data_IF_581506308342
#
_entry.id   IF_581506308342
#
_cell.length_a   1.000
_cell.length_b   1.000
_cell.length_c   1.000
_cell.angle_alpha   90.00
_cell.angle_beta   90.00
_cell.angle_gamma   90.00
#
_symmetry.space_group_name_H-M   'P 1'
#
loop_
_entity.id
_entity.type
_entity.pdbx_description
1 polymer ?
#
# COMPACT_ATOMS: atom_id res chain seq x y z
N UNK A 1 -38.56 53.80 -17.21
CA UNK A 1 -38.76 51.60 -17.39
C UNK A 1 -37.50 51.25 -17.47
N UNK A 2 -36.97 51.27 -16.12
CA UNK A 2 -35.36 50.43 -16.77
C UNK A 2 -35.67 49.13 -16.22
N UNK A 3 -35.45 48.10 -16.88
CA UNK A 3 -35.23 46.78 -16.78
C UNK A 3 -34.01 45.98 -16.19
N UNK A 4 -34.05 46.16 -14.62
CA UNK A 4 -32.71 45.10 -14.20
C UNK A 4 -32.97 44.18 -14.87
N UNK A 5 -31.24 43.40 -15.42
CA UNK A 5 -31.06 42.49 -15.82
C UNK A 5 -30.93 41.20 -14.33
N UNK A 6 -31.52 40.52 -13.92
CA UNK A 6 -30.79 39.57 -12.97
C UNK A 6 -29.83 38.20 -13.05
N UNK A 7 -28.54 38.42 -13.24
CA UNK A 7 -27.85 37.16 -13.50
C UNK A 7 -27.95 36.39 -12.47
N UNK A 8 -28.08 35.31 -12.49
CA UNK A 8 -28.08 34.05 -11.52
C UNK A 8 -26.69 33.67 -12.00
N UNK A 9 -25.62 33.66 -10.67
CA UNK A 9 -24.79 33.37 -11.00
C UNK A 9 -24.68 31.80 -10.31
N UNK A 10 -24.67 30.69 -10.91
CA UNK A 10 -25.44 29.33 -10.50
C UNK A 10 -23.50 29.27 -10.15
N UNK A 11 -23.49 28.74 -8.58
CA UNK A 11 -22.01 28.86 -8.09
C UNK A 11 -22.36 27.04 -8.11
N UNK A 12 -21.52 26.56 -9.13
CA UNK A 12 -21.03 25.02 -9.37
C UNK A 12 -20.35 24.64 -8.63
N UNK A 13 -20.70 24.34 -7.26
CA UNK A 13 -20.27 23.55 -6.34
C UNK A 13 -19.44 22.32 -7.11
N UNK A 14 -17.57 22.81 -7.34
CA UNK A 14 -17.30 21.64 -7.44
C UNK A 14 -16.84 20.85 -6.99
N UNK A 15 -17.87 19.68 -6.67
CA UNK A 15 -17.27 18.84 -5.73
C UNK A 15 -16.54 18.64 -5.68
N UNK A 16 -15.63 18.79 -4.86
CA UNK A 16 -13.75 17.81 -4.56
C UNK A 16 -14.08 16.72 -4.36
N UNK A 17 -13.49 16.39 -5.83
CA UNK A 17 -13.10 14.25 -5.56
C UNK A 17 -12.11 15.02 -4.26
N UNK A 18 -12.67 13.95 -2.94
CA UNK A 18 -11.46 13.95 -1.87
C UNK A 18 -10.97 12.76 -1.91
N UNK A 19 -9.83 12.73 -3.15
CA UNK A 19 -9.22 11.44 -3.46
C UNK A 19 -8.12 11.36 -2.15
N UNK A 20 -8.31 10.43 -1.88
CA UNK A 20 -7.16 9.70 -1.04
C UNK A 20 -5.82 9.89 -1.59
N UNK A 21 -5.22 11.23 -0.89
CA UNK A 21 -3.77 11.79 -1.63
C UNK A 21 -3.07 11.72 -0.26
N UNK A 22 -1.45 11.51 -0.85
CA UNK A 22 -0.19 11.68 0.15
C UNK A 22 0.26 12.99 -0.42
N UNK A 23 0.29 13.90 0.57
CA UNK A 23 0.85 14.82 0.13
C UNK A 23 2.98 14.67 -0.50
N UNK A 24 3.54 13.65 0.28
CA UNK A 24 5.03 13.32 0.44
C UNK A 24 5.07 12.60 -1.03
N UNK A 25 3.73 11.56 -1.55
CA UNK A 25 4.09 10.80 -2.92
C UNK A 25 2.91 10.78 -3.49
N UNK A 26 2.59 12.55 -4.18
CA UNK A 26 1.56 13.21 -4.70
C UNK A 26 1.03 11.59 -6.07
N UNK A 27 1.88 11.15 -6.53
CA UNK A 27 1.95 10.25 -8.02
C UNK A 27 1.88 8.90 -7.69
N UNK A 28 2.36 8.46 -6.37
CA UNK A 28 2.04 7.17 -5.73
C UNK A 28 1.07 6.07 -5.60
N UNK A 29 0.66 4.88 -6.41
CA UNK A 29 0.09 4.29 -6.01
C UNK A 29 0.19 3.03 -6.45
N UNK A 30 -1.08 1.85 -5.63
CA UNK A 30 -0.75 0.97 -6.38
C UNK A 30 -1.44 0.04 -7.55
N UNK A 31 -0.99 -0.22 -9.18
CA UNK A 31 -1.78 -0.18 -10.02
C UNK A 31 -1.47 -1.88 -10.13
N UNK A 32 -3.13 -2.36 -10.54
CA UNK A 32 -3.06 -3.42 -10.17
C UNK A 32 -3.96 -3.56 -12.11
N UNK A 33 -3.09 -4.59 -13.08
CA UNK A 33 -3.39 -4.97 -14.41
C UNK A 33 -3.95 -6.10 -14.46
N UNK A 34 -4.40 -6.41 -15.30
CA UNK A 34 -5.30 -7.75 -15.48
C UNK A 34 -5.37 -7.59 -17.14
N UNK A 35 -4.07 -8.72 -16.98
CA UNK A 35 -3.73 -9.13 -18.81
C UNK A 35 -4.50 -10.27 -19.25
N UNK A 36 -5.02 -10.10 -20.24
CA UNK A 36 -5.77 -11.56 -20.75
C UNK A 36 -4.77 -12.10 -21.88
N UNK A 37 -4.49 -13.18 -21.57
CA UNK A 37 -3.83 -14.21 -22.59
C UNK A 37 -4.35 -15.07 -23.88
N UNK A 38 -5.50 -15.59 -23.37
CA UNK A 38 -6.11 -16.48 -23.34
C UNK A 38 -8.08 -16.10 -23.42
N UNK A 39 -8.51 -16.10 -24.16
CA UNK A 39 -10.27 -16.10 -24.22
C UNK A 39 -11.00 -16.85 -25.35
N UNK A 40 -11.99 -17.81 -25.09
CA UNK A 40 -12.49 -18.74 -25.23
C UNK A 40 -14.19 -18.24 -25.35
N UNK A 41 -14.73 -18.01 -26.23
CA UNK A 41 -16.28 -17.56 -26.31
C UNK A 41 -16.52 -18.53 -25.42
N UNK A 42 -17.69 -17.83 -24.52
CA UNK A 42 -18.10 -18.88 -23.93
C UNK A 42 -17.95 -20.05 -22.55
N UNK A 43 -16.40 -20.20 -22.88
CA UNK A 43 -15.68 -21.04 -22.11
C UNK A 43 -14.52 -20.93 -20.72
N UNK A 44 -14.38 -19.57 -21.29
CA UNK A 44 -13.87 -18.88 -19.59
C UNK A 44 -12.67 -17.85 -20.79
N UNK A 45 -11.30 -17.68 -19.85
CA UNK A 45 -10.47 -17.25 -19.99
C UNK A 45 -9.09 -17.30 -19.30
N UNK A 46 -7.95 -17.01 -19.59
CA UNK A 46 -6.89 -16.93 -18.53
C UNK A 46 -6.11 -15.62 -18.79
N UNK A 47 -5.99 -15.37 -17.27
CA UNK A 47 -5.66 -13.95 -17.34
C UNK A 47 -4.37 -13.73 -16.06
N UNK A 48 -3.35 -12.96 -16.07
CA UNK A 48 -2.71 -12.36 -15.37
C UNK A 48 -2.36 -11.26 -15.00
N UNK A 49 -2.74 -11.56 -13.38
CA UNK A 49 -3.26 -9.90 -12.76
C UNK A 49 -1.32 -10.09 -12.02
N UNK A 50 -1.43 -8.31 -12.20
CA UNK A 50 -0.23 -8.21 -11.85
C UNK A 50 -0.06 -6.59 -10.83
N UNK A 51 0.17 -6.17 -9.54
CA UNK A 51 0.86 -5.79 -8.92
C UNK A 51 1.94 -4.50 -8.95
N UNK A 52 1.46 -3.53 -9.20
CA UNK A 52 2.47 -2.48 -9.29
C UNK A 52 2.67 -1.54 -7.86
N UNK A 53 3.56 -1.76 -7.07
CA UNK A 53 3.45 -0.46 -5.97
C UNK A 53 4.26 1.04 -6.88
N UNK A 54 3.87 1.61 -7.32
CA UNK A 54 4.44 2.84 -7.95
C UNK A 54 4.79 3.54 -7.12
N UNK A 55 4.40 3.43 -5.31
CA UNK A 55 4.85 4.10 -4.38
C UNK A 55 6.83 4.43 -4.25
N UNK A 56 6.77 5.65 -3.52
CA UNK A 56 7.76 6.03 -3.29
C UNK A 56 8.59 5.38 -2.16
N UNK A 57 8.39 5.21 -1.07
CA UNK A 57 8.44 4.75 -0.17
C UNK A 57 7.58 3.84 0.87
N UNK A 58 6.29 3.97 -0.03
CA UNK A 58 5.37 2.96 1.42
C UNK A 58 5.63 1.57 0.48
N UNK A 59 6.05 0.63 1.04
CA UNK A 59 6.42 -1.08 1.00
C UNK A 59 4.57 -1.44 1.56
N UNK A 60 4.29 -3.05 1.05
CA UNK A 60 3.12 -3.74 1.56
C UNK A 60 4.37 -4.63 2.28
N UNK A 61 4.14 -4.66 3.57
CA UNK A 61 4.54 -5.36 4.65
C UNK A 61 3.79 -6.41 5.12
N UNK A 62 4.46 -7.60 5.78
CA UNK A 62 3.59 -8.73 6.40
C UNK A 62 2.69 -8.43 7.16
N UNK A 63 1.51 -8.96 6.94
CA UNK A 63 1.17 -10.32 6.49
C UNK A 63 0.45 -10.58 4.88
N UNK A 64 1.51 -9.09 4.29
CA UNK A 64 0.81 -8.84 2.72
C UNK A 64 -0.04 -8.36 2.27
N UNK A 65 -0.15 -8.61 0.77
CA UNK A 65 -1.64 -7.82 0.33
C UNK A 65 -2.77 -9.37 0.27
N UNK A 66 -4.04 -9.12 0.29
CA UNK A 66 -5.11 -9.93 0.38
C UNK A 66 -6.21 -9.25 -0.59
N UNK A 67 -5.75 -9.05 -2.05
CA UNK A 67 -6.60 -8.63 -2.76
C UNK A 67 -8.08 -9.56 -3.16
N UNK A 68 -9.27 -8.77 -3.44
CA UNK A 68 -10.24 -9.27 -3.31
C UNK A 68 -11.10 -8.33 -4.22
N UNK A 69 -12.10 -8.77 -5.13
CA UNK A 69 -12.89 -8.14 -5.86
C UNK A 69 -14.10 -9.01 -6.00
N UNK A 70 -15.62 -8.69 -6.74
CA UNK A 70 -16.35 -8.94 -6.97
C UNK A 70 -16.69 -9.22 -8.37
N UNK A 71 -17.06 -10.77 -8.52
CA UNK A 71 -17.53 -11.10 -10.39
C UNK A 71 -18.84 -10.46 -10.63
N UNK A 72 -19.18 -9.66 -11.60
CA UNK A 72 -20.44 -9.11 -11.86
C UNK A 72 -21.58 -10.34 -12.19
N UNK A 73 -21.16 -11.24 -12.61
CA UNK A 73 -21.94 -13.07 -12.73
C UNK A 73 -21.68 -13.34 -11.87
N UNK A 74 -22.94 -13.92 -10.81
CA UNK A 74 -23.06 -15.31 -10.27
C UNK A 74 -21.92 -16.71 -10.66
N UNK A 75 -22.16 -16.82 -12.33
CA UNK A 75 -21.58 -17.85 -13.14
C UNK A 75 -20.07 -17.66 -13.39
N UNK A 76 -19.44 -16.92 -12.87
CA UNK A 76 -17.67 -16.71 -12.88
C UNK A 76 -17.24 -17.49 -11.85
N UNK A 77 -16.41 -18.27 -11.73
CA UNK A 77 -15.51 -19.47 -11.28
C UNK A 77 -14.12 -19.42 -11.35
N UNK A 78 -13.19 -19.61 -10.51
CA UNK A 78 -11.84 -19.68 -10.66
C UNK A 78 -11.81 -21.02 -10.51
N UNK A 79 -11.32 -21.51 -12.05
CA UNK A 79 -10.56 -23.23 -12.58
C UNK A 79 -9.38 -23.30 -11.51
N UNK A 80 -8.27 -22.47 -12.15
CA UNK A 80 -7.45 -23.06 -11.08
C UNK A 80 -6.47 -21.71 -11.24
N UNK A 81 -5.39 -21.46 -10.42
CA UNK A 81 -4.62 -20.90 -10.15
C UNK A 81 -2.91 -20.87 -9.60
N UNK A 82 -2.08 -19.93 -9.92
CA UNK A 82 -0.76 -20.15 -9.94
C UNK A 82 0.29 -18.87 -9.50
N UNK A 83 0.78 -18.90 -8.53
CA UNK A 83 1.69 -17.78 -8.12
C UNK A 83 0.81 -17.07 -6.76
N UNK A 84 -0.94 -17.51 -6.49
CA UNK A 84 -1.54 -17.20 -5.59
C UNK A 84 -2.48 -18.05 -5.30
N UNK A 85 -3.07 -17.79 -4.59
CA UNK A 85 -4.31 -18.77 -3.95
C UNK A 85 -5.61 -17.95 -3.49
N UNK A 86 -6.79 -18.30 -3.93
CA UNK A 86 -8.21 -17.81 -2.89
C UNK A 86 -8.25 -18.45 -1.67
N UNK A 87 -8.12 -17.20 -0.22
CA UNK A 87 -8.50 -17.72 1.32
C UNK A 87 -10.00 -19.18 1.41
N UNK A 88 -10.35 -18.67 0.33
CA UNK A 88 -11.88 -19.79 0.08
C UNK A 88 -12.40 -20.25 -0.96
N UNK A 89 -12.66 -21.35 -0.62
CA UNK A 89 -13.28 -22.10 -2.14
C UNK A 89 -14.96 -21.67 -1.88
N UNK A 90 -15.51 -21.57 -1.45
CA UNK A 90 -17.04 -21.18 -1.22
C UNK A 90 -18.48 -22.42 -1.59
N UNK A 91 -19.59 -22.33 -2.09
CA UNK A 91 -20.19 -23.37 -2.27
C UNK A 91 -19.85 -23.51 -3.84
N UNK A 92 -19.49 -24.66 -4.33
CA UNK A 92 -19.35 -24.88 -5.84
C UNK A 92 -20.34 -26.13 -6.13
N UNK A 93 -21.12 -26.15 -5.65
CA UNK A 93 -22.49 -27.50 -5.84
C UNK A 93 -23.01 -27.25 -7.53
N UNK A 94 -23.17 -25.93 -7.69
CA UNK A 94 -23.86 -25.78 -9.12
C UNK A 94 -22.76 -26.37 -10.01
N UNK A 95 -21.51 -26.12 -9.92
CA UNK A 95 -20.50 -26.12 -10.84
C UNK A 95 -20.26 -27.81 -10.94
N UNK A 96 -20.97 -28.73 -11.60
CA UNK A 96 -19.99 -29.98 -11.49
C UNK A 96 -19.19 -30.74 -12.56
N UNK A 97 -18.20 -29.92 -11.70
CA UNK A 97 -16.93 -30.28 -12.37
C UNK A 97 -15.91 -30.89 -12.00
N UNK A 98 -14.97 -32.05 -12.50
CA UNK A 98 -14.27 -32.77 -12.06
C UNK A 98 -12.74 -32.83 -12.80
N UNK A 99 -11.96 -32.03 -11.59
CA UNK A 99 -11.49 -31.97 -10.38
C UNK A 99 -12.53 -30.60 -10.13
N UNK A 100 -12.84 -30.47 -9.13
CA UNK A 100 -13.81 -29.31 -8.38
C UNK A 100 -12.95 -28.13 -8.76
N UNK A 101 -13.57 -26.64 -9.08
CA UNK A 101 -12.68 -25.28 -8.61
C UNK A 101 -12.20 -24.96 -7.68
N UNK A 102 -10.98 -23.96 -7.92
CA UNK A 102 -10.39 -23.47 -7.01
C UNK A 102 -10.98 -22.38 -5.98
N UNK A 103 -11.77 -21.77 -6.60
CA UNK A 103 -12.89 -20.86 -5.98
C UNK A 103 -13.95 -20.42 -7.21
N UNK A 104 -15.47 -20.81 -6.05
CA UNK A 104 -16.78 -20.28 -6.79
C UNK A 104 -16.93 -19.05 -5.86
N UNK A 105 -16.53 -18.61 -5.13
CA UNK A 105 -17.19 -17.71 -4.30
C UNK A 105 -16.85 -16.08 -5.47
N UNK A 106 -18.37 -15.45 -5.07
CA UNK A 106 -18.43 -14.02 -6.44
C UNK A 106 -17.48 -13.60 -6.05
N UNK A 107 -17.38 -12.83 -4.73
CA UNK A 107 -16.36 -11.92 -3.92
C UNK A 107 -15.05 -12.45 -3.46
N UNK A 108 -14.22 -13.27 -4.23
CA UNK A 108 -13.08 -13.59 -3.78
C UNK A 108 -12.16 -13.17 -3.28
N UNK A 109 -10.82 -13.37 -1.98
CA UNK A 109 -10.33 -13.02 -1.64
C UNK A 109 -8.66 -13.64 -2.00
N UNK A 110 -7.72 -13.36 -2.99
CA UNK A 110 -6.80 -14.02 -3.32
C UNK A 110 -5.48 -13.47 -2.22
N UNK A 111 -4.58 -14.35 -1.76
CA UNK A 111 -3.20 -14.01 -1.01
C UNK A 111 -1.99 -14.95 -2.07
N UNK A 112 -1.09 -14.18 -1.98
CA UNK A 112 0.10 -15.01 -2.53
C UNK A 112 0.91 -15.89 -1.62
N UNK A 113 1.12 -16.44 -2.81
CA UNK A 113 2.02 -17.84 -1.62
C UNK A 113 3.20 -17.67 -1.50
N UNK A 114 3.77 -18.22 -0.34
CA UNK A 114 5.10 -17.96 0.79
C UNK A 114 5.86 -18.24 -0.30
N UNK A 115 7.36 -17.95 0.33
CA UNK A 115 8.41 -18.32 -0.07
C UNK A 115 8.42 -19.77 -0.06
N UNK A 116 9.10 -20.20 -0.99
CA UNK A 116 9.92 -21.62 -0.79
C UNK A 116 8.45 -22.74 -1.61
N UNK A 117 7.64 -22.12 -2.04
CA UNK A 117 6.50 -22.84 -3.30
C UNK A 117 6.91 -24.12 -3.96
N UNK A 118 6.68 -25.31 -4.31
CA UNK A 118 6.67 -25.72 -5.81
C UNK A 118 7.08 -25.29 -7.20
N UNK A 119 8.25 -25.18 -7.75
CA UNK A 119 8.89 -24.61 -8.92
C UNK A 119 7.05 -24.50 -9.80
N UNK A 120 6.02 -25.41 -10.16
CA UNK A 120 5.11 -25.92 -10.99
C UNK A 120 4.22 -25.01 -10.23
N UNK A 121 3.84 -24.60 -8.74
CA UNK A 121 2.72 -23.55 -8.24
C UNK A 121 3.66 -22.02 -8.55
N UNK A 122 4.70 -21.78 -8.92
CA UNK A 122 5.31 -20.46 -9.24
C UNK A 122 5.04 -20.09 -10.48
N UNK A 123 4.85 -18.67 -10.00
CA UNK A 123 4.91 -17.76 -11.62
C UNK A 123 6.14 -16.59 -11.40
N UNK A 124 6.14 -15.68 -12.30
CA UNK A 124 7.38 -14.70 -12.56
C UNK A 124 6.86 -13.68 -11.25
N UNK A 125 7.55 -12.99 -10.47
CA UNK A 125 7.24 -11.84 -9.15
C UNK A 125 6.44 -12.45 -8.12
N UNK A 126 5.81 -13.83 -8.08
CA UNK A 126 5.22 -13.93 -7.07
C UNK A 126 6.88 -14.42 -6.25
N UNK A 127 6.54 -15.71 -4.70
CA UNK A 127 5.65 -15.79 -4.22
C UNK A 127 5.88 -15.68 -2.73
N UNK A 128 5.94 -14.32 -2.45
CA UNK A 128 6.76 -13.17 -1.34
C UNK A 128 5.62 -13.34 0.02
N UNK A 129 4.79 -13.76 0.40
CA UNK A 129 3.98 -13.82 0.69
C UNK A 129 3.59 -12.53 1.02
N UNK A 130 2.95 -11.57 0.02
CA UNK A 130 2.01 -10.59 -0.61
C UNK A 130 2.89 -9.55 -0.19
N UNK A 131 4.71 -9.62 0.35
CA UNK A 131 4.95 -8.58 0.51
C UNK A 131 5.72 -7.58 -0.42
N UNK A 132 5.41 -6.10 -1.16
CA UNK A 132 5.91 -5.81 -2.11
C UNK A 132 6.69 -4.42 -1.67
N UNK A 133 7.95 -4.24 -1.58
CA UNK A 133 8.33 -3.16 -1.70
C UNK A 133 8.09 -1.82 -2.51
N UNK A 134 8.53 -0.66 -2.11
CA UNK A 134 8.54 0.82 -3.25
C UNK A 134 9.37 1.05 -3.82
N UNK A 135 9.03 0.94 -5.17
CA UNK A 135 9.24 1.60 -6.37
C UNK A 135 11.04 1.94 -6.33
N UNK A 136 11.11 2.56 -5.40
CA UNK A 136 12.49 3.35 -5.53
C UNK A 136 13.75 2.34 -4.15
N UNK A 137 12.78 1.65 -3.23
CA UNK A 137 13.81 0.96 -2.41
C UNK A 137 14.15 -0.40 -3.20
N UNK A 138 13.13 -0.91 -4.30
CA UNK A 138 13.92 -2.20 -4.67
C UNK A 138 12.57 -2.77 -5.51
N UNK A 139 13.13 -1.97 -6.90
CA UNK A 139 12.57 -1.89 -8.06
C UNK A 139 12.23 -3.43 -8.63
N UNK A 140 12.94 -4.21 -8.38
CA UNK A 140 12.66 -5.71 -8.60
C UNK A 140 12.00 -6.76 -7.42
N UNK A 141 11.49 -6.09 -6.30
CA UNK A 141 10.59 -6.26 -5.87
C UNK A 141 8.96 -5.40 -5.44
N UNK A 142 8.75 -4.40 -6.24
CA UNK A 142 7.82 -3.68 -5.96
C UNK A 142 6.72 -4.31 -7.23
N UNK A 143 6.88 -5.47 -7.65
CA UNK A 143 6.10 -6.17 -8.59
C UNK A 143 5.59 -7.23 -7.91
N UNK A 144 4.25 -7.46 -8.14
CA UNK A 144 3.90 -9.11 -7.51
C UNK A 144 2.53 -9.42 -8.59
N UNK A 145 2.35 -10.87 -9.22
CA UNK A 145 2.21 -11.61 -9.93
C UNK A 145 1.96 -12.88 -9.79
N UNK A 146 0.59 -13.29 -10.53
CA UNK A 146 -0.54 -14.06 -10.38
C UNK A 146 -1.28 -14.59 -11.48
N UNK A 147 -0.95 -15.81 -12.18
CA UNK A 147 -2.05 -16.09 -13.05
C UNK A 147 -3.40 -17.28 -12.54
N UNK A 148 -4.39 -16.87 -13.09
CA UNK A 148 -5.89 -17.85 -13.10
C UNK A 148 -6.09 -18.58 -14.80
N UNK A 149 -7.02 -19.26 -14.43
CA UNK A 149 -7.74 -19.55 -15.33
C UNK A 149 -9.61 -19.39 -14.74
N UNK A 150 -10.01 -18.45 -15.40
CA UNK A 150 -11.43 -18.00 -14.84
C UNK A 150 -12.58 -18.67 -16.40
N UNK A 151 -13.79 -19.43 -15.43
CA UNK A 151 -14.96 -20.15 -16.10
C UNK A 151 -15.60 -18.88 -16.24
N UNK A 152 -16.43 -18.32 -17.46
CA UNK A 152 -17.23 -17.37 -17.60
C UNK A 152 -17.94 -17.43 -19.10
N UNK A 153 -19.04 -17.43 -18.54
CA UNK A 153 -20.59 -17.03 -19.21
C UNK A 153 -20.24 -16.16 -20.25
N UNK A 154 -19.92 -15.23 -19.93
CA UNK A 154 -19.85 -13.92 -20.49
C UNK A 154 -19.23 -13.67 -21.74
N UNK A 155 -19.83 -13.18 -22.89
CA UNK A 155 -19.29 -13.26 -24.18
C UNK A 155 -18.29 -12.13 -24.63
N UNK A 156 -16.84 -12.32 -24.83
CA UNK A 156 -15.95 -10.91 -24.61
C UNK A 156 -15.93 -10.18 -26.10
N UNK A 157 -16.66 -9.43 -26.01
CA UNK A 157 -16.78 -9.10 -27.86
C UNK A 157 -15.63 -7.90 -27.43
N UNK A 158 -14.61 -7.51 -28.55
CA UNK A 158 -13.55 -6.59 -28.25
C UNK A 158 -14.06 -5.36 -28.53
N UNK A 159 -15.14 -4.99 -28.74
CA UNK A 159 -16.13 -3.66 -28.70
C UNK A 159 -16.71 -3.27 -27.34
N UNK A 160 -16.72 -4.23 -26.32
CA UNK A 160 -17.62 -4.35 -25.37
C UNK A 160 -17.12 -2.73 -24.07
N UNK A 161 -15.95 -2.59 -24.37
CA UNK A 161 -15.41 -1.84 -23.34
C UNK A 161 -15.81 -1.77 -21.89
N UNK A 162 -15.64 -2.13 -20.63
CA UNK A 162 -16.05 -2.55 -19.64
C UNK A 162 -17.64 -2.99 -18.89
N UNK A 163 -18.37 -3.98 -19.93
CA UNK A 163 -19.38 -3.97 -19.67
C UNK A 163 -18.75 -5.97 -19.68
N UNK A 164 -18.90 -5.98 -18.18
CA UNK A 164 -19.02 -7.30 -17.18
C UNK A 164 -17.08 -7.50 -16.71
N UNK A 165 -17.22 -6.42 -16.36
CA UNK A 165 -15.39 -6.07 -15.50
C UNK A 165 -15.93 -6.50 -14.12
N UNK A 166 -14.95 -7.35 -13.50
CA UNK A 166 -15.09 -7.06 -12.02
C UNK A 166 -14.63 -5.62 -11.25
N UNK A 167 -15.67 -5.94 -10.06
CA UNK A 167 -15.87 -4.32 -9.63
C UNK A 167 -15.13 -4.79 -7.71
N UNK A 168 -15.52 -3.54 -7.33
CA UNK A 168 -15.25 -3.06 -5.63
C UNK A 168 -13.48 -3.88 -5.10
N UNK A 169 -13.08 -3.12 -6.15
CA UNK A 169 -11.43 -4.26 -5.18
C UNK A 169 -10.77 -3.49 -4.45
N UNK A 170 -10.35 -4.65 -3.35
CA UNK A 170 -9.73 -4.13 -1.99
C UNK A 170 -8.44 -4.79 -2.12
N UNK A 171 -7.38 -4.29 -1.65
CA UNK A 171 -5.97 -4.62 -1.72
C UNK A 171 -5.46 -5.46 -0.30
N UNK A 172 -6.45 -5.18 0.95
CA UNK A 172 -6.84 -6.04 2.33
C UNK A 172 -5.54 -5.37 3.06
N UNK A 173 -5.17 -4.03 2.68
CA UNK A 173 -4.10 -3.20 3.44
C UNK A 173 -5.10 -1.64 3.47
N UNK A 174 -4.99 -1.43 4.94
CA UNK A 174 -5.43 -0.14 5.59
C UNK A 174 -4.80 1.10 5.10
N UNK A 175 -5.86 1.66 4.83
CA UNK A 175 -5.41 3.24 4.05
C UNK A 175 -5.50 2.93 2.50
N UNK A 176 -5.89 2.14 1.82
CA UNK A 176 -6.09 2.04 0.34
C UNK A 176 -7.23 2.16 0.24
N UNK A 177 -7.51 2.64 -1.22
CA UNK A 177 -8.99 2.88 -1.92
C UNK A 177 -8.79 2.58 -3.23
N UNK A 178 -9.59 1.35 -3.60
CA UNK A 178 -9.08 1.51 -5.42
C UNK A 178 -10.32 1.98 -5.94
N UNK A 179 -10.37 2.50 -7.22
CA UNK A 179 -11.21 2.71 -8.12
C UNK A 179 -11.89 1.95 -8.59
N UNK A 180 -13.09 2.53 -8.39
CA UNK A 180 -14.49 1.85 -8.16
C UNK A 180 -15.06 1.07 -10.31
N UNK A 181 -14.33 1.05 -10.94
CA UNK A 181 -14.12 0.73 -12.52
C UNK A 181 -12.89 0.53 -12.64
N UNK A 182 -12.67 -0.70 -13.57
CA UNK A 182 -11.57 -0.97 -14.15
C UNK A 182 -11.26 0.12 -15.53
N UNK A 183 -10.42 0.15 -15.97
CA UNK A 183 -10.17 1.37 -17.47
C UNK A 183 -9.51 0.25 -17.96
N UNK A 184 -9.93 0.04 -19.22
CA UNK A 184 -9.49 -0.62 -20.77
C UNK A 184 -8.31 0.16 -20.75
N UNK A 185 -7.06 0.00 -20.90
CA UNK A 185 -6.21 0.43 -21.29
C UNK A 185 -5.17 -0.18 -22.46
N UNK A 186 -3.98 0.61 -23.20
CA UNK A 186 -2.97 -0.25 -24.09
C UNK A 186 -2.37 -1.72 -23.45
N UNK A 187 -2.58 -2.39 -24.57
CA UNK A 187 -2.13 -3.94 -24.23
C UNK A 187 -0.63 -3.70 -23.74
N UNK A 188 -0.91 -4.56 -22.74
CA UNK A 188 0.40 -5.07 -21.64
C UNK A 188 0.98 -5.79 -22.43
N UNK A 189 2.72 -5.40 -23.19
CA UNK A 189 3.45 -6.14 -23.50
C UNK A 189 4.87 -6.78 -22.29
N UNK A 190 4.98 -8.38 -22.73
CA UNK A 190 5.70 -9.18 -22.39
C UNK A 190 7.27 -9.26 -23.07
N UNK A 191 8.24 -9.40 -22.90
CA UNK A 191 9.66 -9.71 -23.01
C UNK A 191 9.48 -11.19 -22.43
N UNK A 192 9.85 -11.90 -23.41
CA UNK A 192 10.14 -13.96 -22.38
C UNK A 192 11.55 -14.09 -22.21
N UNK A 193 11.98 -13.30 -21.07
CA UNK A 193 13.55 -13.21 -21.32
C UNK A 193 14.33 -12.82 -22.13
N UNK A 194 15.61 -13.88 -22.26
CA UNK A 194 16.49 -13.21 -23.40
C UNK A 194 16.05 -13.36 -24.41
N UNK A 195 14.56 -13.89 -25.20
CA UNK A 195 14.32 -13.93 -26.32
C UNK A 195 13.97 -12.53 -26.73
N UNK A 196 14.01 -12.25 -28.31
CA UNK A 196 13.93 -11.23 -28.60
C UNK A 196 12.12 -10.82 -29.10
N UNK A 197 11.55 -11.87 -28.87
CA UNK A 197 9.62 -12.17 -28.90
C UNK A 197 9.47 -11.28 -27.48
N UNK A 198 8.71 -10.53 -28.24
CA UNK A 198 7.72 -9.86 -27.02
C UNK A 198 6.04 -10.51 -27.71
N UNK A 199 5.58 -11.11 -26.34
CA UNK A 199 4.38 -11.33 -26.32
C UNK A 199 3.62 -9.69 -26.03
N UNK A 200 2.47 -9.91 -26.48
CA UNK A 200 0.80 -9.30 -26.00
C UNK A 200 -0.22 -9.27 -25.76
N UNK A 201 -0.27 -8.88 -24.66
CA UNK A 201 -1.82 -9.48 -24.17
C UNK A 201 -2.99 -8.89 -24.88
N UNK A 202 -3.96 -9.65 -25.05
CA UNK A 202 -5.33 -9.65 -26.21
C UNK A 202 -5.73 -8.24 -25.96
N UNK A 203 -6.27 -8.09 -24.06
CA UNK A 203 -6.79 -6.86 -23.93
C UNK A 203 -5.51 -6.77 -22.43
N UNK A 204 -5.80 -5.13 -21.84
CA UNK A 204 -5.72 -4.96 -20.39
C UNK A 204 -6.62 -3.92 -19.98
N UNK A 205 -7.13 -4.61 -18.70
CA UNK A 205 -7.77 -3.98 -17.65
C UNK A 205 -7.04 -3.15 -16.80
N UNK A 206 -6.99 -2.02 -16.16
CA UNK A 206 -6.20 -1.22 -14.96
C UNK A 206 -6.97 -0.96 -13.81
N UNK A 207 -6.67 -1.34 -12.72
CA UNK A 207 -7.59 -0.65 -11.34
C UNK A 207 -6.29 0.16 -10.74
N UNK A 208 -6.46 1.13 -10.07
CA UNK A 208 -5.98 2.24 -9.66
C UNK A 208 -6.39 2.31 -7.86
N UNK A 209 -5.30 1.74 -6.96
CA UNK A 209 -5.48 2.31 -5.55
C UNK A 209 -4.56 3.01 -5.02
N UNK A 210 -5.31 4.00 -4.88
CA UNK A 210 -4.80 5.49 -3.55
C UNK A 210 -4.44 5.05 -2.24
N UNK A 211 -3.82 5.53 -1.80
CA UNK A 211 -3.10 5.61 -0.56
C UNK A 211 -3.70 7.05 0.52
N UNK A 212 -4.75 6.92 1.53
CA UNK A 212 -4.95 8.14 2.55
C UNK A 212 -4.43 7.67 3.80
N UNK A 213 -3.60 8.67 4.40
CA UNK A 213 -3.51 8.53 5.71
C UNK A 213 -4.65 8.50 7.09
N UNK A 214 -5.66 9.34 6.22
CA UNK A 214 -7.23 9.60 7.02
C UNK A 214 -7.41 8.40 7.34
N UNK A 215 -7.51 7.14 6.08
CA UNK A 215 -7.91 5.80 5.97
C UNK A 215 -7.50 4.80 6.63
N UNK A 216 -5.74 5.14 7.25
CA UNK A 216 -5.10 3.84 7.84
C UNK A 216 -5.50 4.18 9.08
N UNK A 217 -5.56 5.28 10.03
CA UNK A 217 -5.55 5.04 10.92
C UNK A 217 -6.28 6.48 11.32
N UNK A 218 -7.10 6.60 12.93
CA UNK A 218 -7.48 7.52 13.16
C UNK A 218 -6.52 8.22 14.54
N UNK A 219 -5.27 7.45 14.84
CA UNK A 219 -3.96 7.76 15.60
C UNK A 219 -2.93 7.59 14.79
N UNK A 220 -1.96 8.26 15.20
CA UNK A 220 -0.95 8.19 14.11
C UNK A 220 -0.03 6.75 15.02
N UNK A 221 1.08 6.27 13.93
CA UNK A 221 1.46 5.42 14.55
C UNK A 221 3.08 5.40 15.18
N UNK A 222 3.47 6.63 14.99
CA UNK A 222 4.24 6.86 15.93
C UNK A 222 4.45 8.63 16.74
N UNK A 223 5.18 9.00 17.55
CA UNK A 223 5.57 10.34 17.62
C UNK A 223 6.61 10.59 18.06
N UNK A 224 7.28 12.11 17.54
CA UNK A 224 8.33 12.47 17.16
C UNK A 224 8.60 13.53 18.51
N UNK A 225 10.16 13.25 18.90
CA UNK A 225 10.42 14.21 20.10
C UNK A 225 11.60 15.08 19.69
N UNK A 226 12.19 16.09 20.43
CA UNK A 226 13.04 17.15 19.71
C UNK A 226 13.93 17.24 20.67
N UNK A 227 15.28 17.79 20.56
CA UNK A 227 16.01 17.97 21.43
C UNK A 227 17.29 19.11 20.49
N UNK A 228 17.83 20.02 21.09
CA UNK A 228 18.72 20.75 20.79
C UNK A 228 20.04 20.66 21.06
N UNK A 229 21.15 21.31 20.39
CA UNK A 229 22.36 21.98 21.36
C UNK A 229 22.44 22.42 22.04
N UNK A 230 21.46 23.84 22.53
CA UNK A 230 22.11 24.94 23.53
C UNK A 230 21.12 24.79 24.16
N UNK A 231 20.25 23.67 24.55
CA UNK A 231 19.27 23.21 25.60
C UNK A 231 19.21 22.10 25.79
N UNK A 232 19.65 21.75 27.37
CA UNK A 232 19.31 20.53 27.98
C UNK A 232 17.81 19.93 28.00
N UNK A 233 17.13 20.50 27.54
CA UNK A 233 14.96 20.20 27.91
C UNK A 233 15.36 19.57 26.87
N UNK A 234 14.44 18.29 26.71
CA UNK A 234 14.05 17.40 25.77
C UNK A 234 12.29 18.05 25.65
N UNK A 235 11.75 18.41 24.61
CA UNK A 235 10.77 18.24 23.95
C UNK A 235 9.84 16.92 23.74
N UNK A 236 9.61 16.51 24.66
CA UNK A 236 9.05 15.04 24.77
C UNK A 236 7.62 14.48 23.84
N UNK A 237 7.10 13.66 23.25
CA UNK A 237 5.91 13.44 22.85
C UNK A 237 4.98 13.91 23.83
N UNK A 238 3.75 14.25 23.16
CA UNK A 238 2.61 14.53 23.67
C UNK A 238 2.04 13.26 24.01
N UNK A 239 1.24 13.77 25.84
CA UNK A 239 0.42 12.34 26.17
C UNK A 239 -0.38 11.77 25.64
N UNK A 240 -0.21 10.18 25.69
CA UNK A 240 -1.13 9.96 24.35
C UNK A 240 -1.49 10.05 22.86
N UNK A 241 -0.05 10.32 22.04
CA UNK A 241 -0.17 10.62 20.98
C UNK A 241 -0.74 9.25 19.96
N UNK A 242 -0.67 8.57 20.04
CA UNK A 242 -0.81 6.95 19.45
C UNK A 242 -1.83 6.77 20.31
N UNK A 243 -3.60 7.27 21.47
CA UNK A 243 -3.94 6.73 21.89
C UNK A 243 -3.95 6.36 23.44
N UNK A 244 -5.19 7.29 24.11
CA UNK A 244 -5.04 6.52 25.68
C UNK A 244 -5.68 5.19 25.90
N UNK A 245 -5.74 4.55 26.60
CA UNK A 245 -6.60 3.09 26.83
C UNK A 245 -7.67 4.02 27.75
N UNK A 246 -9.16 3.15 27.08
CA UNK A 246 -9.93 4.18 27.95
C UNK A 246 -10.70 3.23 28.99
N UNK A 247 -10.57 4.70 29.91
CA UNK A 247 -10.83 3.87 31.44
C UNK A 247 -12.21 2.77 31.76
N UNK A 248 -11.28 1.55 31.55
CA UNK A 248 -11.73 0.20 31.84
C UNK A 248 -11.38 -1.13 31.03
N UNK A 249 -10.38 -0.68 30.09
CA UNK A 249 -9.23 -1.61 29.33
C UNK A 249 -8.12 -1.44 29.82
N UNK A 250 -7.72 -1.97 30.66
CA UNK A 250 -6.45 -2.45 32.02
C UNK A 250 -5.68 -3.49 30.73
N UNK A 251 -5.16 -3.20 29.52
CA UNK A 251 -4.52 -3.85 28.57
C UNK A 251 -4.10 -2.92 27.40
N UNK A 252 -3.09 -3.06 27.31
CA UNK A 252 -2.48 -2.95 26.19
C UNK A 252 -0.65 -2.18 25.59
N UNK A 253 -0.57 -1.89 27.20
CA UNK A 253 1.06 -1.57 27.56
C UNK A 253 1.56 -2.72 28.37
N UNK A 254 3.06 -2.93 27.94
CA UNK A 254 3.59 -3.79 28.89
C UNK A 254 4.86 -2.91 29.29
N UNK A 255 4.99 -3.40 30.97
CA UNK A 255 6.57 -2.46 31.72
C UNK A 255 7.61 -3.93 31.06
N UNK A 256 8.37 -3.34 31.17
CA UNK A 256 9.75 -4.27 31.26
C UNK A 256 10.11 -5.50 32.77
N UNK A 257 9.62 -5.06 33.95
CA UNK A 257 10.18 -4.77 34.86
C UNK A 257 9.23 -6.23 35.39
N UNK A 258 8.56 -7.10 35.00
CA UNK A 258 8.17 -8.49 35.99
C UNK A 258 8.12 -10.11 34.50
N UNK A 259 9.23 -10.74 35.30
CA UNK A 259 9.22 -11.73 34.71
C UNK A 259 8.21 -13.02 34.42
N UNK A 260 7.14 -12.98 34.92
CA UNK A 260 6.22 -13.45 34.47
C UNK A 260 5.25 -13.51 33.78
N UNK A 261 5.24 -12.00 33.10
CA UNK A 261 3.89 -12.30 31.84
C UNK A 261 4.64 -12.94 31.02
N UNK A 262 4.74 -14.40 30.60
CA UNK A 262 4.83 -15.01 28.96
C UNK A 262 3.65 -14.76 28.18
N UNK A 263 4.01 -14.02 27.40
CA UNK A 263 3.12 -13.04 26.18
C UNK A 263 2.70 -14.61 25.47
N UNK A 264 1.34 -15.28 25.77
CA UNK A 264 0.99 -16.10 25.13
C UNK A 264 0.60 -15.52 24.01
N UNK A 265 1.03 -16.20 22.68
CA UNK A 265 0.45 -15.71 21.57
C UNK A 265 -0.79 -16.26 21.00
N UNK A 266 -1.81 -15.37 21.19
CA UNK A 266 -3.47 -15.90 21.25
C UNK A 266 -3.70 -16.92 19.44
N UNK A 267 -3.81 -17.94 19.66
CA UNK A 267 -3.85 -18.95 18.87
C UNK A 267 -5.88 -18.05 18.18
N UNK A 268 -5.61 -17.26 17.44
CA UNK A 268 -6.94 -17.22 16.67
C UNK A 268 -6.71 -15.97 16.40
N UNK A 269 -7.45 -16.05 14.59
CA UNK A 269 -8.08 -14.64 14.47
C UNK A 269 -8.39 -13.62 15.27
N UNK A 270 -8.68 -12.57 14.57
CA UNK A 270 -9.34 -11.48 15.06
C UNK A 270 -8.46 -10.76 16.07
N UNK A 271 -7.98 -8.90 15.69
CA UNK A 271 -7.87 -8.56 16.61
C UNK A 271 -6.72 -8.12 17.24
N UNK A 272 -5.82 -6.64 16.09
CA UNK A 272 -5.19 -5.73 16.40
C UNK A 272 -4.60 -5.26 18.39
N UNK A 273 -4.39 -6.36 18.47
CA UNK A 273 -3.54 -6.14 19.83
C UNK A 273 -2.01 -5.71 19.86
N UNK A 274 -1.64 -4.35 19.46
CA UNK A 274 -0.46 -3.87 19.66
C UNK A 274 -0.10 -3.80 21.21
N UNK A 275 1.17 -4.61 21.21
CA UNK A 275 1.73 -4.12 23.06
C UNK A 275 2.56 -3.14 22.81
N UNK A 276 2.37 -2.34 23.26
CA UNK A 276 3.34 -1.24 23.60
C UNK A 276 4.28 -1.56 25.15
N UNK A 277 5.41 -1.02 24.86
CA UNK A 277 6.16 -0.66 25.86
C UNK A 277 5.17 0.68 26.64
N UNK A 278 4.84 0.94 28.09
CA UNK A 278 4.40 1.65 28.47
C UNK A 278 4.93 2.95 28.84
N UNK A 279 4.81 4.40 28.10
CA UNK A 279 5.20 5.58 27.93
C UNK A 279 3.95 6.19 28.09
N UNK A 280 4.12 7.71 28.13
CA UNK A 280 3.26 8.76 28.75
C UNK A 280 2.53 8.56 27.07
N UNK A 281 2.89 8.78 26.12
CA UNK A 281 2.84 8.94 24.50
C UNK A 281 2.15 7.79 23.42
N UNK A 282 2.51 6.67 24.44
CA UNK A 282 2.09 4.90 23.91
C UNK A 282 1.52 5.02 22.45
N UNK A 283 2.82 5.26 22.26
CA UNK A 283 3.50 4.43 20.42
C UNK A 283 4.03 3.65 20.58
N UNK A 284 3.64 2.79 19.51
CA UNK A 284 4.90 1.54 18.86
C UNK A 284 5.97 2.44 18.82
N UNK A 285 6.15 3.48 18.05
CA UNK A 285 7.33 4.10 17.46
C UNK A 285 7.69 5.29 18.18
N UNK A 286 9.03 5.42 18.52
CA UNK A 286 9.25 6.93 18.58
C UNK A 286 10.19 7.20 18.02
N UNK A 287 10.62 8.89 17.39
CA UNK A 287 11.44 8.96 16.65
C UNK A 287 12.06 10.27 17.22
N UNK A 288 13.30 10.13 18.18
CA UNK A 288 14.07 11.46 18.39
C UNK A 288 15.00 12.04 17.53
N UNK A 289 14.48 12.91 17.54
CA UNK A 289 15.73 14.53 16.33
C UNK A 289 16.38 14.98 17.72
N UNK A 290 17.41 15.09 17.45
CA UNK A 290 18.66 15.60 18.08
C UNK A 290 19.51 16.78 16.88
N UNK A 291 19.11 17.89 17.50
CA UNK A 291 20.39 18.67 16.98
C UNK A 291 22.05 18.91 17.78
N UNK A 292 22.77 18.04 16.86
CA UNK A 292 23.86 17.89 17.78
C UNK A 292 24.69 19.14 17.80
N UNK A 293 25.31 19.84 16.60
CA UNK A 293 25.32 20.74 16.60
C UNK A 293 24.87 22.05 15.54
N UNK A 294 25.11 23.31 15.62
CA UNK A 294 24.36 24.42 14.78
C UNK A 294 25.75 26.07 14.23
N UNK A 295 26.24 25.01 13.71
CA UNK A 295 27.88 26.36 13.46
C UNK A 295 26.96 27.16 12.19
N UNK A 296 27.79 28.29 12.16
CA UNK A 296 27.38 28.86 10.86
C UNK A 296 27.19 27.95 9.18
N UNK A 297 28.19 27.23 9.22
CA UNK A 297 28.09 26.51 7.91
C UNK A 297 27.72 25.71 7.81
N UNK A 298 26.84 24.66 9.11
CA UNK A 298 26.54 23.45 8.63
C UNK A 298 26.06 23.17 10.43
N UNK A 299 24.98 22.01 10.47
CA UNK A 299 24.20 22.01 11.09
C UNK A 299 24.60 20.43 11.13
N UNK A 300 24.46 19.79 12.40
CA UNK A 300 24.35 18.35 12.69
C UNK A 300 23.17 17.66 13.47
N UNK A 301 22.46 16.86 12.66
CA UNK A 301 21.66 16.09 13.39
C UNK A 301 21.98 14.42 13.97
N UNK A 302 21.40 14.03 14.80
CA UNK A 302 21.01 12.99 15.08
C UNK A 302 19.70 12.21 15.05
N UNK A 303 19.48 11.22 14.39
CA UNK A 303 18.18 10.79 14.33
C UNK A 303 18.03 9.24 15.54
N UNK A 304 17.42 8.67 16.14
CA UNK A 304 17.18 7.72 17.04
C UNK A 304 16.00 7.17 16.77
N UNK A 305 15.51 6.37 16.02
CA UNK A 305 14.03 5.50 16.17
C UNK A 305 14.23 4.69 17.45
N UNK A 306 13.13 4.49 17.84
CA UNK A 306 12.97 2.93 19.43
C UNK A 306 11.67 2.27 18.46
N UNK A 307 11.80 1.32 18.72
CA UNK A 307 10.76 0.17 18.42
C UNK A 307 10.03 -0.02 19.87
N UNK A 308 9.14 0.24 20.64
CA UNK A 308 8.41 0.31 21.19
C UNK A 308 7.09 -0.96 21.55
N UNK A 309 7.41 -1.92 20.28
CA UNK A 309 6.52 -2.08 19.51
C UNK A 309 6.71 -3.74 20.19
N UNK A 310 6.20 -4.76 21.38
CA UNK A 310 7.26 -6.11 21.30
C UNK A 310 6.23 -7.22 20.72
N UNK A 311 5.50 -7.43 19.79
CA UNK A 311 4.88 -8.12 18.94
C UNK A 311 5.41 -7.98 17.56
N UNK A 312 6.03 -6.93 17.25
CA UNK A 312 6.36 -6.48 15.73
C UNK A 312 7.76 -6.18 15.71
N UNK A 313 8.88 -6.56 15.10
CA UNK A 313 10.09 -6.65 14.50
C UNK A 313 10.36 -5.32 12.92
N UNK A 314 10.17 -4.07 13.32
CA UNK A 314 10.14 -3.51 12.09
C UNK A 314 11.44 -3.79 11.16
N UNK A 315 12.22 -4.82 10.88
CA UNK A 315 13.38 -5.07 10.01
C UNK A 315 13.54 -4.31 8.68
N UNK A 316 12.04 -3.94 7.74
CA UNK A 316 12.40 -3.39 6.84
C UNK A 316 11.38 -2.07 6.73
N UNK A 317 12.29 -0.76 6.66
CA UNK A 317 11.85 0.21 7.16
C UNK A 317 12.21 1.48 6.70
N UNK A 318 11.40 3.04 6.25
CA UNK A 318 12.01 3.80 6.01
C UNK A 318 11.92 5.33 6.16
N UNK A 319 12.39 6.16 6.66
CA UNK A 319 12.07 7.51 7.16
C UNK A 319 11.95 8.50 6.45
N UNK A 320 11.07 9.05 5.74
CA UNK A 320 10.78 10.00 5.03
C UNK A 320 10.62 11.58 5.98
N UNK A 321 11.83 12.45 5.46
CA UNK A 321 11.68 14.13 6.02
C UNK A 321 11.49 14.93 5.05
N UNK A 322 10.75 15.77 5.27
CA UNK A 322 10.44 17.03 4.34
C UNK A 322 10.82 18.21 5.69
N UNK A 323 12.11 18.75 5.03
CA UNK A 323 12.88 19.97 5.66
C UNK A 323 14.06 21.00 5.13
N UNK A 324 13.71 22.04 5.00
CA UNK A 324 13.89 22.80 3.87
C UNK A 324 15.92 22.85 3.61
N UNK A 325 16.51 22.97 4.89
CA UNK A 325 18.23 22.64 4.82
C UNK A 325 18.38 20.89 4.21
N UNK A 326 17.46 20.13 4.05
CA UNK A 326 18.28 19.05 4.02
C UNK A 326 18.07 19.39 2.03
N UNK A 327 17.89 20.04 1.31
CA UNK A 327 18.97 20.18 -0.14
C UNK A 327 19.89 19.77 -0.19
N UNK A 328 20.69 20.30 0.78
CA UNK A 328 22.70 20.31 0.61
C UNK A 328 23.07 19.44 1.98
N UNK A 329 22.62 18.27 1.61
CA UNK A 329 23.20 17.49 2.37
C UNK A 329 24.64 17.42 1.98
N UNK A 330 26.02 17.32 3.08
CA UNK A 330 27.22 17.24 2.81
C UNK A 330 27.61 15.77 3.35
N UNK A 331 27.29 15.26 4.41
CA UNK A 331 27.59 13.97 4.68
C UNK A 331 26.88 13.29 5.73
N UNK A 332 26.22 12.07 5.42
CA UNK A 332 25.29 11.06 6.22
C UNK A 332 26.14 9.38 6.82
N UNK A 333 25.48 9.72 7.96
CA UNK A 333 26.08 8.63 9.15
C UNK A 333 25.50 7.21 9.04
N UNK A 334 25.90 6.47 9.21
CA UNK A 334 25.34 4.93 9.26
C UNK A 334 24.04 4.73 8.33
N UNK A 335 23.48 5.53 7.45
CA UNK A 335 21.98 5.67 6.64
C UNK A 335 22.45 5.42 5.08
N UNK A 336 21.83 4.90 4.30
CA UNK A 336 21.67 5.23 2.88
C UNK A 336 20.22 5.92 2.73
N UNK A 337 20.87 7.26 1.41
CA UNK A 337 19.66 8.53 0.79
C UNK A 337 19.73 8.72 0.07
N UNK A 338 18.02 9.16 -0.50
CA UNK A 338 17.73 9.05 -2.24
C UNK A 338 17.06 10.32 -1.58
N UNK A 339 17.20 11.39 -2.38
CA UNK A 339 16.54 12.47 -2.87
C UNK A 339 15.44 12.00 -3.10
N UNK A 340 14.09 12.79 -2.61
CA UNK A 340 12.47 12.64 -3.49
C UNK A 340 12.30 14.15 -4.14
N UNK A 341 12.35 14.14 -5.31
CA UNK A 341 11.71 15.49 -6.46
C UNK A 341 10.54 15.30 -6.12
N UNK A 342 10.03 15.94 -6.00
CA UNK A 342 8.15 16.13 -5.28
C UNK A 342 8.31 17.53 -6.12
N UNK A 343 7.57 17.35 -7.23
CA UNK A 343 7.91 18.19 -8.30
C UNK A 343 5.95 19.01 -7.67
N UNK A 344 5.65 20.88 -7.65
CA UNK A 344 4.37 21.04 -7.67
C UNK A 344 3.48 20.28 -8.79
N UNK A 345 2.46 19.68 -8.12
CA UNK A 345 1.37 19.65 -8.67
C UNK A 345 0.75 21.31 -9.39
N UNK A 346 0.54 21.13 -9.87
CA UNK A 346 -0.13 22.25 -10.65
C UNK A 346 -1.40 22.50 -9.83
N UNK A 347 -1.21 23.16 -8.73
CA UNK A 347 -2.77 24.02 -8.13
C UNK A 347 -2.30 25.22 -8.73
N UNK A 348 -3.02 25.63 -10.01
CA UNK A 348 -3.35 27.08 -10.30
C UNK A 348 -4.09 27.63 -9.46
N UNK A 349 -3.47 28.57 -8.22
CA UNK A 349 -3.80 29.59 -7.35
C UNK A 349 -2.31 30.17 -6.73
N UNK A 350 -2.04 31.17 -7.40
CA UNK A 350 -1.28 32.32 -7.12
C UNK A 350 -0.88 32.37 -5.78
N UNK A 351 0.82 31.76 -5.77
CA UNK A 351 2.09 32.54 -5.08
C UNK A 351 3.14 31.48 -5.42
N UNK A 352 4.28 32.08 -6.33
CA UNK A 352 5.38 31.82 -6.17
C UNK A 352 6.03 31.02 -4.35
N UNK A 353 5.89 29.97 -3.79
CA UNK A 353 6.62 29.37 -3.19
C UNK A 353 7.71 28.54 -3.64
N UNK A 354 8.80 28.93 -2.46
CA UNK A 354 9.81 28.02 -3.02
C UNK A 354 9.97 26.14 -3.64
N UNK A 355 10.62 26.16 -4.20
CA UNK A 355 10.83 24.76 -4.68
C UNK A 355 11.38 23.85 -3.05
N UNK A 356 10.31 23.34 -2.35
CA UNK A 356 10.65 22.60 -1.37
C UNK A 356 10.89 21.26 -1.96
N UNK A 357 12.06 20.71 -2.11
CA UNK A 357 12.23 19.34 -2.37
C UNK A 357 12.18 19.05 -1.24
N UNK A 358 11.53 17.42 -1.02
CA UNK A 358 11.33 16.55 -0.35
C UNK A 358 12.62 15.84 -0.35
N UNK A 359 12.54 15.03 1.07
CA UNK A 359 13.83 13.69 1.10
C UNK A 359 13.31 12.25 2.13
N UNK A 360 13.87 11.14 1.21
CA UNK A 360 13.70 9.91 1.99
C UNK A 360 14.99 9.91 2.53
N UNK A 361 15.54 9.45 3.78
CA UNK A 361 16.61 8.75 4.38
C UNK A 361 15.84 7.33 4.18
N UNK A 362 17.03 6.73 3.50
CA UNK A 362 16.71 4.83 3.59
C UNK A 362 17.58 4.46 5.08
N UNK A 363 16.94 3.75 5.92
CA UNK A 363 18.18 3.34 7.07
C UNK A 363 18.05 1.60 6.52
N UNK A 364 19.08 0.96 5.50
CA UNK A 364 19.42 -0.22 5.73
C UNK A 364 20.33 -0.55 6.87
N UNK A 365 19.74 -0.97 8.36
CA UNK A 365 20.85 -1.86 9.18
C UNK A 365 20.96 -3.29 8.41
N UNK A 366 22.27 -2.74 8.22
CA UNK A 366 23.20 -4.36 7.74
C UNK A 366 22.51 -4.94 8.98
#
# INVERSE_FOLDING_TARGET
>A
MEKINLFFWSFCFLQWFAGAYDPLDPKGNITIKWDFFDIHDGDGYVVTVTMYNNQLYRHIESPGWALGWTWPSEDEIILHMSGAEATKQGDCKRFKSNPLPHSCERSPVIVDLHPGVPYNLQTANCCKGGVISSLTQDPSKAISSFQMAVQSSVNFTATSGAFGSPSNFSIGVPGYTCSNNMALVEPTKFSTGNSQRIQQALMTWQVVCSYSQFRESNAPSCCVSLSSFYSDAIVNCPRCSCRCPHTGLAGNCYIDDEPDNKLQTPNGEGDDKIAVKCTEHMCPIQVHWHVKVNYKDYWRVKVTITNLNFFKNYSDWNLVLEHPNLQNITQIFSFSYQPLIVYPGTISGSRRRRENKKKIGRINTM
#
